data_IF_554382549850
#
_entry.id   IF_554382549850
#
_cell.length_a   1.000
_cell.length_b   1.000
_cell.length_c   1.000
_cell.angle_alpha   90.00
_cell.angle_beta   90.00
_cell.angle_gamma   90.00
#
_symmetry.space_group_name_H-M   'P 1'
#
loop_
_entity.id
_entity.type
_entity.pdbx_description
1 polymer ?
#
# COMPACT_ATOMS: atom_id res chain seq x y z
N UNK A 1 10.28 0.72 -1.53
CA UNK A 1 9.73 1.70 -0.29
C UNK A 1 10.74 2.51 -0.33
N UNK A 2 11.93 2.93 -0.76
CA UNK A 2 12.23 4.67 -0.67
C UNK A 2 11.99 5.16 -1.96
N UNK A 3 11.27 4.80 -3.52
CA UNK A 3 11.32 5.49 -4.08
C UNK A 3 9.82 5.33 -4.64
N UNK A 4 9.38 4.50 -4.41
CA UNK A 4 7.67 4.50 -4.71
C UNK A 4 7.18 3.73 -3.44
N UNK A 5 5.66 3.96 -3.61
CA UNK A 5 4.46 3.14 -2.57
C UNK A 5 3.83 2.64 -3.52
N UNK A 6 2.44 1.70 -2.49
CA UNK A 6 2.21 0.83 -3.37
C UNK A 6 0.85 1.20 -2.08
N UNK A 7 -0.66 0.84 -2.48
CA UNK A 7 -1.64 1.25 -1.91
C UNK A 7 -3.19 0.39 -2.57
N UNK A 8 -3.89 -0.09 -1.58
CA UNK A 8 -5.19 -0.77 -1.88
C UNK A 8 -6.50 0.48 -2.18
N UNK A 9 -6.92 0.78 -3.18
CA UNK A 9 -8.12 1.57 -3.29
C UNK A 9 -9.43 0.98 -3.90
N UNK A 10 -10.41 1.46 -3.03
CA UNK A 10 -11.99 0.58 -3.70
C UNK A 10 -12.29 2.04 -4.75
N UNK A 11 -12.41 1.54 -5.56
CA UNK A 11 -13.56 2.69 -6.35
C UNK A 11 -15.31 2.37 -6.40
N UNK A 12 -15.21 3.63 -5.54
CA UNK A 12 -16.57 4.25 -5.36
C UNK A 12 -17.33 4.71 -6.60
N UNK A 13 -16.87 5.29 -7.59
CA UNK A 13 -17.66 5.79 -8.36
C UNK A 13 -16.50 5.73 -9.85
N UNK A 14 -17.22 5.28 -10.92
CA UNK A 14 -16.37 5.07 -12.45
C UNK A 14 -15.71 6.23 -12.62
N UNK A 15 -14.18 5.76 -13.02
CA UNK A 15 -12.71 6.31 -12.98
C UNK A 15 -12.77 6.69 -12.09
N UNK A 16 -12.99 6.79 -10.59
CA UNK A 16 -13.00 7.42 -9.76
C UNK A 16 -11.40 7.37 -9.14
N UNK A 17 -10.97 6.21 -9.33
CA UNK A 17 -9.41 5.62 -8.99
C UNK A 17 -8.22 6.86 -9.87
N UNK A 18 -8.49 6.51 -10.70
CA UNK A 18 -7.57 7.43 -12.09
C UNK A 18 -7.77 8.71 -11.80
N UNK A 19 -9.02 9.33 -11.73
CA UNK A 19 -9.00 10.75 -11.55
C UNK A 19 -8.92 11.55 -10.05
N UNK A 20 -8.55 10.27 -8.74
CA UNK A 20 -7.52 10.34 -7.69
C UNK A 20 -6.68 10.64 -7.50
N UNK A 21 -5.66 9.33 -8.36
CA UNK A 21 -4.40 9.49 -8.24
C UNK A 21 -3.79 10.55 -9.31
N UNK A 22 -4.51 11.12 -10.08
CA UNK A 22 -4.32 12.10 -11.22
C UNK A 22 -4.22 13.46 -10.09
N UNK A 23 -5.22 13.91 -9.70
CA UNK A 23 -4.81 15.13 -8.87
C UNK A 23 -3.77 14.48 -7.51
N UNK A 24 -3.85 13.71 -6.92
CA UNK A 24 -2.62 13.27 -5.64
C UNK A 24 -1.38 13.70 -6.46
N UNK A 25 -0.75 13.16 -7.40
CA UNK A 25 0.51 12.63 -8.25
C UNK A 25 1.05 13.93 -8.89
N UNK A 26 -0.17 15.02 -9.40
CA UNK A 26 0.22 16.41 -9.79
C UNK A 26 -0.10 17.27 -8.43
N UNK A 27 -0.82 17.03 -7.30
CA UNK A 27 -0.72 17.76 -6.24
C UNK A 27 0.58 17.74 -5.39
N UNK A 28 0.92 16.67 -5.23
CA UNK A 28 2.44 16.36 -4.39
C UNK A 28 3.63 16.54 -5.49
N UNK A 29 3.55 16.63 -6.49
CA UNK A 29 4.29 17.09 -7.77
C UNK A 29 4.71 18.55 -7.60
N UNK A 30 4.17 19.62 -7.69
CA UNK A 30 3.25 20.81 -7.24
C UNK A 30 4.26 21.05 -5.65
N UNK A 31 3.92 20.66 -4.98
CA UNK A 31 4.00 20.76 -3.39
C UNK A 31 5.56 20.54 -3.47
N UNK A 32 6.29 19.16 -3.65
CA UNK A 32 7.44 19.23 -3.55
C UNK A 32 8.51 20.23 -4.65
N UNK A 33 8.13 20.13 -5.61
CA UNK A 33 9.07 21.38 -6.59
C UNK A 33 8.91 22.98 -5.50
N UNK A 34 7.58 22.95 -5.21
CA UNK A 34 7.54 24.52 -4.84
C UNK A 34 8.61 24.57 -3.27
N UNK A 35 8.62 23.45 -2.45
CA UNK A 35 9.12 23.39 -1.07
C UNK A 35 10.45 23.09 -1.60
N UNK A 36 10.81 22.45 -2.57
CA UNK A 36 12.55 21.97 -2.57
C UNK A 36 12.94 23.38 -3.52
N UNK A 37 12.51 23.86 -4.52
CA UNK A 37 12.53 24.62 -5.26
C UNK A 37 13.55 24.00 -6.55
N UNK A 38 12.81 23.25 -6.56
CA UNK A 38 12.98 22.40 -8.35
C UNK A 38 11.84 22.31 -9.15
N UNK A 39 11.88 22.19 -10.29
CA UNK A 39 11.07 21.86 -11.54
C UNK A 39 11.41 20.41 -11.91
N UNK A 40 9.95 20.28 -13.26
CA UNK A 40 10.22 18.54 -13.48
C UNK A 40 9.82 17.39 -12.41
N UNK A 41 9.48 16.70 -13.12
CA UNK A 41 8.98 15.14 -12.63
C UNK A 41 9.59 15.12 -11.24
N UNK A 42 8.62 14.37 -10.85
CA UNK A 42 9.18 13.81 -9.23
C UNK A 42 8.76 12.38 -9.58
N UNK A 43 7.30 12.07 -10.09
CA UNK A 43 7.84 10.43 -10.23
C UNK A 43 8.37 10.06 -11.72
N UNK A 44 8.35 8.85 -11.08
CA UNK A 44 8.89 8.14 -12.72
C UNK A 44 8.19 7.68 -13.55
N UNK A 45 6.76 7.80 -13.53
CA UNK A 45 6.00 7.49 -15.03
C UNK A 45 4.43 7.21 -14.05
N UNK A 46 3.30 6.56 -14.63
CA UNK A 46 2.08 6.78 -14.82
C UNK A 46 1.81 5.57 -13.50
N UNK A 47 0.68 5.76 -12.56
CA UNK A 47 0.61 4.82 -11.62
C UNK A 47 0.21 3.67 -12.43
N UNK A 48 0.81 2.20 -12.26
CA UNK A 48 -0.05 1.04 -12.39
C UNK A 48 -0.64 0.61 -11.59
N UNK A 49 -1.97 -0.21 -11.79
CA UNK A 49 -3.19 -1.11 -11.45
C UNK A 49 -3.34 -2.05 -11.98
N UNK A 50 -3.55 -3.21 -10.71
CA UNK A 50 -4.14 -4.64 -11.09
C UNK A 50 -5.21 -4.00 -9.88
N UNK A 51 -6.16 -4.89 -11.05
CA UNK A 51 -8.02 -5.08 -10.07
C UNK A 51 -7.81 -6.43 -9.46
N UNK A 52 -8.33 -6.05 -8.23
CA UNK A 52 -8.50 -7.35 -7.72
C UNK A 52 -9.69 -8.06 -7.43
N UNK A 53 -9.52 -9.12 -7.88
CA UNK A 53 -11.09 -9.73 -8.34
C UNK A 53 -11.86 -11.06 -7.59
N UNK A 54 -10.95 -11.25 -5.99
CA UNK A 54 -11.10 -11.47 -5.05
C UNK A 54 -11.00 -11.40 -3.89
N UNK A 55 -11.49 -11.82 -2.52
CA UNK A 55 -11.10 -11.83 -1.39
C UNK A 55 -9.76 -12.25 -0.71
N UNK A 56 -9.24 -13.39 -1.48
CA UNK A 56 -7.97 -14.24 -1.12
C UNK A 56 -7.11 -13.66 -2.04
N UNK A 57 -7.06 -12.60 -3.28
CA UNK A 57 -6.09 -11.43 -3.50
C UNK A 57 -5.97 -10.54 -2.58
N UNK A 58 -7.32 -10.12 -2.95
CA UNK A 58 -7.10 -8.69 -1.36
C UNK A 58 -6.38 -9.31 -0.06
N UNK A 59 -6.61 -10.30 0.54
CA UNK A 59 -5.68 -10.83 1.65
C UNK A 59 -4.08 -10.68 1.31
N UNK A 60 -3.92 -11.19 0.18
CA UNK A 60 -2.54 -11.59 -0.48
C UNK A 60 -1.56 -10.17 -0.40
N UNK A 61 -2.77 -9.39 -1.25
CA UNK A 61 -1.80 -8.26 -1.47
C UNK A 61 -1.86 -7.08 -0.29
N UNK A 62 -3.03 -7.34 0.42
CA UNK A 62 -3.10 -6.51 1.87
C UNK A 62 -1.58 -7.13 2.88
N UNK A 63 -1.13 -8.52 2.60
CA UNK A 63 0.21 -9.19 3.26
C UNK A 63 0.95 -8.77 2.89
N UNK A 64 1.38 -8.39 1.43
CA UNK A 64 2.35 -8.21 0.67
C UNK A 64 2.54 -7.03 0.62
N UNK A 65 1.63 -5.93 0.73
CA UNK A 65 1.64 -4.74 1.18
C UNK A 65 2.89 -4.24 2.32
N UNK A 66 1.91 -4.81 3.24
CA UNK A 66 2.67 -4.36 4.83
C UNK A 66 4.30 -4.92 5.23
N UNK A 67 4.46 -6.10 3.99
CA UNK A 67 5.51 -7.09 4.52
C UNK A 67 6.69 -6.28 3.65
N UNK A 68 6.58 -4.80 2.52
CA UNK A 68 7.16 -4.50 1.48
C UNK A 68 8.02 -3.72 2.56
N UNK A 69 7.88 -2.88 3.79
CA UNK A 69 9.40 -2.33 4.68
C UNK A 69 10.39 -3.25 5.01
N UNK A 70 10.18 -5.12 4.94
CA UNK A 70 11.00 -6.06 5.08
C UNK A 70 12.42 -5.80 4.61
N UNK A 71 12.13 -5.36 3.37
CA UNK A 71 13.19 -5.39 2.41
C UNK A 71 14.24 -3.89 2.78
N UNK A 72 13.88 -2.90 3.48
CA UNK A 72 14.54 -1.71 3.99
C UNK A 72 15.52 -2.21 5.17
N UNK A 73 16.74 -1.61 5.14
CA UNK A 73 17.74 -2.11 6.48
C UNK A 73 16.90 -1.65 8.01
N UNK A 74 17.30 -2.47 9.14
CA UNK A 74 16.49 -2.19 10.00
C UNK A 74 14.90 -2.61 10.02
N UNK A 75 13.89 -2.87 9.26
CA UNK A 75 13.01 -3.01 8.97
C UNK A 75 12.63 -4.24 8.87
N UNK A 76 13.52 -5.32 9.07
CA UNK A 76 13.05 -6.77 8.49
C UNK A 76 12.51 -7.66 10.51
N UNK A 77 11.55 -8.12 10.49
CA UNK A 77 10.54 -8.55 11.68
C UNK A 77 10.12 -7.47 12.32
N UNK A 78 9.83 -5.57 11.77
CA UNK A 78 9.27 -4.82 12.52
C UNK A 78 8.60 -4.14 11.33
N UNK A 79 7.84 -4.85 10.94
CA UNK A 79 7.40 -3.92 9.55
C UNK A 79 6.27 -3.39 10.08
N UNK A 80 5.46 -3.99 10.82
CA UNK A 80 4.44 -3.50 11.72
C UNK A 80 4.52 -2.31 12.54
N UNK A 81 5.58 -2.02 12.44
CA UNK A 81 6.22 -0.75 13.46
C UNK A 81 6.76 0.94 11.94
N UNK A 82 6.45 0.33 11.27
CA UNK A 82 6.96 1.05 10.18
C UNK A 82 5.98 2.15 9.89
N UNK A 83 6.30 3.93 10.13
CA UNK A 83 5.38 4.70 10.25
C UNK A 83 4.60 4.99 9.16
N UNK A 84 5.13 4.58 8.07
CA UNK A 84 4.86 5.60 6.83
C UNK A 84 3.80 3.98 6.12
N UNK A 85 3.47 3.13 7.01
CA UNK A 85 2.68 1.64 6.49
C UNK A 85 1.20 1.95 7.03
N UNK A 86 0.38 1.37 6.56
CA UNK A 86 -0.90 1.53 7.59
C UNK A 86 -1.15 0.04 7.95
N UNK A 87 0.28 -1.02 8.42
CA UNK A 87 0.56 -2.17 9.18
C UNK A 87 -0.10 -1.77 10.91
N UNK A 88 0.25 -0.78 10.99
CA UNK A 88 0.12 0.15 12.24
C UNK A 88 -0.93 -0.07 12.94
N UNK A 89 -2.07 0.48 12.01
CA UNK A 89 -3.81 0.64 11.82
C UNK A 89 -4.05 -0.45 11.71
N UNK A 90 -3.33 -1.62 11.45
CA UNK A 90 -4.40 -2.74 11.57
C UNK A 90 -4.14 -4.18 12.65
N UNK A 91 -2.79 -3.61 12.91
CA UNK A 91 -1.82 -4.05 14.61
C UNK A 91 -2.85 -3.03 15.41
N UNK A 92 -3.17 -2.00 15.48
CA UNK A 92 -3.48 -0.70 16.74
C UNK A 92 -4.24 -0.16 16.32
N UNK A 93 -4.41 1.60 16.86
CA UNK A 93 -5.44 2.41 16.28
C UNK A 93 -5.24 2.67 15.21
N UNK A 94 -6.76 2.71 14.49
CA UNK A 94 -6.46 3.70 12.98
C UNK A 94 -5.97 4.44 12.97
N UNK A 95 -5.24 5.62 13.06
CA UNK A 95 -4.80 7.00 13.17
C UNK A 95 -5.61 7.77 11.91
N UNK A 96 -5.65 6.91 10.90
CA UNK A 96 -6.63 7.76 10.06
C UNK A 96 -8.25 7.90 9.53
N UNK A 97 -8.29 7.90 10.44
CA UNK A 97 -9.84 7.68 10.97
C UNK A 97 -10.98 7.20 9.40
N UNK A 98 -12.02 7.82 8.74
CA UNK A 98 -12.28 7.72 7.57
C UNK A 98 -12.05 6.69 6.36
N UNK A 99 -10.59 7.61 6.20
CA UNK A 99 -9.36 7.60 5.14
C UNK A 99 -8.65 6.11 5.20
N UNK A 100 -8.96 5.41 6.27
CA UNK A 100 -8.48 3.92 6.10
C UNK A 100 -9.59 3.45 6.14
N UNK A 101 -10.12 2.24 5.69
CA UNK A 101 -11.08 1.25 5.93
C UNK A 101 -10.19 -0.19 5.95
N UNK A 102 -9.46 -0.29 7.22
CA UNK A 102 -9.41 -1.96 6.91
C UNK A 102 -10.42 -2.93 7.49
N UNK A 103 -11.06 -2.92 7.59
CA UNK A 103 -12.44 -3.75 8.18
C UNK A 103 -12.82 -4.34 7.00
N UNK A 104 -12.62 -3.88 5.63
CA UNK A 104 -12.69 -5.03 4.68
C UNK A 104 -12.11 -5.95 4.28
N UNK A 105 -10.35 -6.14 5.04
CA UNK A 105 -9.45 -6.98 5.26
C UNK A 105 -9.70 -7.92 6.87
N UNK A 106 -10.04 -6.86 7.56
CA UNK A 106 -10.15 -7.26 9.24
C UNK A 106 -11.18 -7.94 9.30
N UNK A 107 -12.41 -7.73 8.96
CA UNK A 107 -13.53 -9.15 8.80
C UNK A 107 -13.13 -10.25 8.55
N UNK A 108 -11.81 -10.84 7.92
CA UNK A 108 -11.69 -11.61 6.98
C UNK A 108 -10.39 -12.40 7.85
N UNK A 109 -9.61 -11.56 8.73
CA UNK A 109 -8.46 -12.10 9.51
C UNK A 109 -8.15 -11.87 10.83
N UNK A 110 -9.58 -11.04 11.05
CA UNK A 110 -9.54 -10.59 12.56
C UNK A 110 -8.42 -9.52 12.61
N UNK A 111 -8.50 -8.31 13.84
CA UNK A 111 -7.58 -7.41 14.31
C UNK A 111 -6.45 -7.63 14.92
N UNK A 112 -5.70 -6.87 14.81
CA UNK A 112 -4.17 -6.86 15.90
C UNK A 112 -3.27 -8.23 15.80
N UNK A 113 -3.06 -8.67 16.59
CA UNK A 113 -2.20 -10.08 16.59
C UNK A 113 -2.63 -11.02 15.98
N UNK A 114 -3.92 -11.02 15.16
CA UNK A 114 -4.79 -11.56 14.30
C UNK A 114 -3.78 -11.23 12.82
N UNK A 115 -4.39 -10.26 12.43
CA UNK A 115 -3.97 -9.93 11.10
C UNK A 115 -2.48 -9.55 11.74
N UNK A 116 -1.50 -9.53 12.32
CA UNK A 116 -0.30 -9.28 12.36
C UNK A 116 0.30 -11.13 11.99
N UNK A 117 -0.14 -11.99 12.57
CA UNK A 117 -0.13 -13.31 12.24
C UNK A 117 -0.44 -13.68 11.16
N UNK A 118 -1.18 -13.37 10.63
CA UNK A 118 -1.72 -13.89 9.08
C UNK A 118 -0.76 -12.82 7.83
N UNK A 119 -0.06 -12.01 8.09
CA UNK A 119 0.75 -11.36 7.28
C UNK A 119 2.26 -11.75 7.34
N UNK A 120 2.49 -12.01 8.34
CA UNK A 120 3.75 -12.59 8.88
C UNK A 120 3.60 -13.92 8.32
N UNK A 121 2.96 -14.93 8.37
CA UNK A 121 2.80 -16.52 7.80
C UNK A 121 2.15 -16.19 6.30
N UNK A 122 2.02 -15.33 5.68
CA UNK A 122 1.46 -14.89 4.51
C UNK A 122 2.83 -15.32 3.32
N UNK A 123 3.03 -16.15 2.20
CA UNK A 123 3.54 -16.22 1.35
C UNK A 123 3.82 -15.07 -0.10
N UNK A 124 2.76 -14.04 -0.07
CA UNK A 124 2.31 -13.04 -0.38
C UNK A 124 3.50 -12.66 -1.34
N UNK A 125 4.72 -12.79 -0.69
CA UNK A 125 6.01 -12.12 -1.71
C UNK A 125 6.70 -13.35 -2.48
N UNK A 126 6.35 -14.62 -1.60
CA UNK A 126 6.81 -15.42 -2.81
C UNK A 126 6.32 -16.03 -4.25
N UNK A 127 4.64 -15.55 -3.94
CA UNK A 127 4.05 -15.46 -4.98
C UNK A 127 3.67 -14.77 -6.24
N UNK A 128 3.95 -13.33 -5.58
CA UNK A 128 3.81 -12.13 -6.45
C UNK A 128 5.03 -12.00 -6.94
N UNK A 129 6.28 -12.15 -7.24
CA UNK A 129 7.13 -12.15 -7.75
C UNK A 129 7.17 -12.51 -9.07
N UNK A 130 6.32 -13.75 -9.11
CA UNK A 130 5.97 -14.41 -10.60
C UNK A 130 5.37 -13.40 -11.45
N UNK A 131 4.18 -12.95 -10.59
CA UNK A 131 2.89 -11.97 -11.58
C UNK A 131 3.32 -10.80 -11.77
N UNK A 132 5.22 -9.97 -10.84
CA UNK A 132 5.42 -8.79 -11.06
C UNK A 132 6.61 -8.95 -12.15
N UNK A 133 6.83 -9.47 -12.57
CA UNK A 133 7.88 -10.24 -13.70
C UNK A 133 6.91 -10.03 -14.63
N UNK A 134 5.79 -9.57 -15.26
CA UNK A 134 5.06 -9.35 -16.09
C UNK A 134 4.87 -8.24 -16.57
N UNK A 135 5.60 -6.99 -15.95
CA UNK A 135 4.66 -5.50 -16.31
C UNK A 135 6.36 -5.15 -16.33
N UNK A 136 7.23 -5.76 -16.66
CA UNK A 136 8.77 -5.13 -17.31
C UNK A 136 8.78 -5.33 -18.45
#
# INVERSE_FOLDING_TARGET
MPNHFHCIIREVRANGVSKYMQRFLTSYTKYFNTRHEQVGHVFQGRFQAVHIEDDNQLLYCSAYIHRNPRELKGWRDREYEYPWSSYQDYVGTNRWGVLLRPDIVLDQTGRGERYRRFATASRAKDRMMDATLQID
#
